data_IF_340077094258
#
_entry.id   IF_340077094258
#
_cell.length_a   1.000
_cell.length_b   1.000
_cell.length_c   1.000
_cell.angle_alpha   90.00
_cell.angle_beta   90.00
_cell.angle_gamma   90.00
#
_symmetry.space_group_name_H-M   'P 1'
#
loop_
_entity.id
_entity.type
_entity.pdbx_description
1 polymer ?
#
# COMPACT_ATOMS: atom_id res chain seq x y z
N UNK A 1 21.65 -4.85 -8.24
CA UNK A 1 20.94 -4.17 -8.45
C UNK A 1 20.90 -3.81 -7.25
N UNK A 2 21.10 -2.19 -7.53
CA UNK A 2 20.55 -1.04 -6.55
C UNK A 2 19.10 -0.85 -6.56
N UNK A 3 18.34 -1.38 -5.50
CA UNK A 3 17.04 -1.14 -5.49
C UNK A 3 16.88 0.38 -5.25
N UNK A 4 16.82 0.98 -5.98
CA UNK A 4 16.24 2.85 -6.20
C UNK A 4 14.73 2.82 -4.86
N UNK A 5 15.08 4.14 -4.11
CA UNK A 5 13.89 4.20 -3.19
C UNK A 5 12.62 3.91 -3.80
N UNK A 6 12.96 4.80 -5.05
CA UNK A 6 11.78 4.76 -6.02
C UNK A 6 10.83 3.86 -6.25
N UNK A 7 11.55 2.61 -6.39
CA UNK A 7 11.21 1.25 -6.71
C UNK A 7 10.56 0.44 -5.56
N UNK A 8 11.38 0.30 -4.44
CA UNK A 8 10.96 0.20 -3.31
C UNK A 8 9.15 0.75 -3.09
N UNK A 9 9.07 2.14 -3.36
CA UNK A 9 8.06 2.68 -2.92
C UNK A 9 6.92 2.49 -3.96
N UNK A 10 7.18 2.07 -5.27
CA UNK A 10 6.12 1.97 -5.82
C UNK A 10 5.85 0.26 -5.83
N UNK A 11 6.53 -0.83 -5.48
CA UNK A 11 6.30 -1.77 -4.72
C UNK A 11 5.06 -1.45 -3.74
N UNK A 12 5.61 -1.12 -2.73
CA UNK A 12 4.44 -0.61 -1.59
C UNK A 12 2.83 0.20 -2.19
N UNK A 13 2.80 0.72 -2.81
CA UNK A 13 1.77 1.18 -3.92
C UNK A 13 1.58 0.31 -4.34
N UNK A 14 1.74 -0.48 -5.25
CA UNK A 14 1.36 -1.49 -5.95
C UNK A 14 0.10 -2.97 -5.32
N UNK A 15 1.30 -3.31 -3.96
CA UNK A 15 0.60 -4.46 -3.21
C UNK A 15 -0.06 -3.80 -1.71
N UNK A 16 0.76 -3.45 -1.50
CA UNK A 16 -0.40 -2.96 -0.26
C UNK A 16 -1.60 -2.16 -0.23
N UNK A 17 -2.95 -2.23 -0.58
CA UNK A 17 -4.18 -1.65 -0.61
C UNK A 17 -5.17 -2.78 0.10
N UNK A 18 -6.15 -1.95 0.21
CA UNK A 18 -7.17 -2.46 0.97
C UNK A 18 -7.71 -3.46 0.20
N UNK A 19 -8.29 -4.71 0.97
CA UNK A 19 -9.15 -5.78 0.32
C UNK A 19 -10.35 -5.53 -0.13
N UNK A 20 -10.71 -5.41 -1.37
CA UNK A 20 -11.97 -4.79 -2.02
C UNK A 20 -12.07 -3.16 -2.16
N UNK A 21 -10.89 -2.36 -1.92
CA UNK A 21 -10.65 -0.51 -2.30
C UNK A 21 -9.76 -0.49 -3.35
N UNK A 22 -10.27 0.80 -3.48
CA UNK A 22 -9.17 1.28 -5.01
C UNK A 22 -7.70 1.16 -4.50
N UNK A 23 -6.74 1.09 -5.30
CA UNK A 23 -5.14 0.92 -4.92
C UNK A 23 -5.33 2.69 -4.11
N UNK A 24 -4.14 2.35 -3.41
CA UNK A 24 -3.62 3.80 -2.97
C UNK A 24 -3.28 5.20 -4.01
N UNK A 25 -3.99 5.72 -3.55
CA UNK A 25 -3.39 6.94 -4.91
C UNK A 25 -2.90 7.67 -3.86
N UNK A 26 -1.33 8.63 -4.57
CA UNK A 26 -0.41 9.50 -4.71
C UNK A 26 -1.55 10.34 -3.02
N UNK A 27 -2.48 11.61 -3.71
CA UNK A 27 -3.42 12.19 -3.15
C UNK A 27 -3.93 11.68 -1.51
N UNK A 28 -4.37 10.47 -1.33
CA UNK A 28 -4.63 9.64 0.12
C UNK A 28 -3.44 9.38 0.66
N UNK A 29 -2.23 8.62 0.29
CA UNK A 29 -1.14 9.20 1.22
C UNK A 29 -0.41 9.97 1.32
N UNK A 30 -0.65 11.33 0.39
CA UNK A 30 -0.02 12.61 0.83
C UNK A 30 -0.98 13.16 1.68
N UNK A 31 -2.49 12.81 2.32
CA UNK A 31 -3.42 13.20 3.08
C UNK A 31 -3.02 12.21 4.41
N UNK A 32 -2.92 10.98 4.05
CA UNK A 32 -2.74 10.35 4.72
C UNK A 32 -0.98 10.53 6.08
N UNK A 33 -0.42 10.95 5.27
CA UNK A 33 1.25 10.93 5.69
C UNK A 33 1.67 12.57 6.23
N UNK A 34 0.28 13.42 5.99
CA UNK A 34 0.28 14.94 6.11
C UNK A 34 0.25 14.94 8.04
N UNK A 35 0.99 15.63 8.44
CA UNK A 35 0.37 15.92 10.03
C UNK A 35 1.30 17.42 10.05
N UNK A 36 1.08 18.03 11.35
CA UNK A 36 0.81 19.00 11.84
C UNK A 36 2.46 19.20 11.53
N UNK A 37 3.22 18.72 11.69
CA UNK A 37 4.58 18.97 12.18
C UNK A 37 5.30 18.26 11.13
N UNK A 38 4.94 17.44 9.83
CA UNK A 38 5.29 17.28 8.74
C UNK A 38 4.38 17.20 7.88
N UNK A 39 4.68 18.18 6.88
CA UNK A 39 3.67 18.30 5.48
C UNK A 39 3.96 17.70 4.96
N UNK A 40 3.68 16.58 4.17
CA UNK A 40 3.70 15.32 3.01
C UNK A 40 3.12 15.89 2.03
N UNK A 41 3.51 16.53 0.77
CA UNK A 41 2.78 17.08 -0.49
C UNK A 41 2.54 15.79 -1.65
N UNK A 42 1.76 15.66 -2.37
CA UNK A 42 1.61 14.88 -3.39
C UNK A 42 2.88 14.77 -4.17
N UNK A 43 3.73 16.13 -4.48
CA UNK A 43 4.44 16.31 -5.39
C UNK A 43 5.63 16.15 -4.83
N UNK A 44 5.96 16.06 -3.49
CA UNK A 44 6.96 15.20 -3.19
C UNK A 44 6.92 14.20 -3.25
N UNK A 45 6.06 12.91 -3.17
CA UNK A 45 5.69 11.61 -3.45
C UNK A 45 5.67 11.56 -4.65
N UNK A 46 5.74 12.04 -5.58
CA UNK A 46 5.39 12.10 -6.76
C UNK A 46 7.07 12.22 -7.61
N UNK A 47 7.66 12.84 -6.81
CA UNK A 47 9.37 13.48 -7.19
C UNK A 47 10.03 12.37 -6.62
N UNK A 48 9.90 11.33 -5.68
CA UNK A 48 10.41 10.41 -5.37
C UNK A 48 10.09 8.95 -6.16
N UNK A 49 8.57 8.79 -5.98
CA UNK A 49 8.27 7.19 -7.46
C UNK A 49 8.90 7.43 -8.67
N UNK A 50 9.19 8.85 -9.04
CA UNK A 50 9.76 9.38 -10.66
C UNK A 50 11.24 8.95 -10.77
N UNK A 51 11.89 9.09 -9.22
CA UNK A 51 13.80 8.67 -9.41
C UNK A 51 14.04 10.59 -8.97
N UNK A 52 13.46 11.38 -8.93
CA UNK A 52 14.12 12.74 -9.19
C UNK A 52 14.26 13.28 -7.85
N UNK A 53 13.73 12.55 -6.66
CA UNK A 53 13.53 13.14 -5.23
C UNK A 53 15.00 11.64 -4.50
N UNK A 54 15.68 11.43 -4.68
CA UNK A 54 16.69 10.21 -4.20
C UNK A 54 16.84 10.05 -2.79
N UNK A 55 17.08 11.70 -2.05
CA UNK A 55 17.27 11.48 -0.79
C UNK A 55 16.34 12.75 -0.32
N UNK A 56 15.03 12.35 -0.03
CA UNK A 56 13.95 12.82 0.77
C UNK A 56 14.08 13.31 2.35
N UNK A 57 13.29 13.95 2.92
CA UNK A 57 13.78 14.36 4.25
C UNK A 57 13.35 13.21 5.39
N UNK A 58 13.85 13.46 6.33
CA UNK A 58 13.75 12.08 7.13
C UNK A 58 12.66 12.07 7.60
N UNK A 59 11.86 13.31 7.84
CA UNK A 59 10.49 13.29 8.15
C UNK A 59 9.15 12.24 7.16
N UNK A 60 9.46 12.74 5.43
CA UNK A 60 8.82 12.19 5.01
C UNK A 60 8.51 10.84 4.49
N UNK A 61 10.41 10.06 5.07
CA UNK A 61 10.18 8.70 5.00
C UNK A 61 9.88 8.26 6.09
N UNK A 62 9.41 8.98 7.69
CA UNK A 62 8.53 8.25 8.70
C UNK A 62 7.35 8.67 8.63
N UNK A 63 7.18 9.39 7.45
CA UNK A 63 5.50 9.59 7.68
C UNK A 63 4.98 8.68 6.90
N UNK A 64 5.70 8.52 5.23
CA UNK A 64 5.75 7.33 4.10
C UNK A 64 5.28 5.75 5.33
N UNK A 65 6.72 5.24 6.02
CA UNK A 65 6.93 4.25 6.76
C UNK A 65 5.14 4.15 7.58
N UNK A 66 5.04 4.92 8.42
CA UNK A 66 4.02 4.80 9.37
C UNK A 66 2.56 4.46 8.35
N UNK A 67 2.43 5.08 7.48
CA UNK A 67 0.87 4.87 6.26
C UNK A 67 0.73 3.60 5.90
N UNK A 68 2.70 2.77 5.62
CA UNK A 68 2.19 1.81 4.84
C UNK A 68 2.13 1.06 5.88
N UNK A 69 2.60 1.33 7.09
CA UNK A 69 3.02 -0.18 8.22
C UNK A 69 4.05 -0.44 8.17
N UNK A 70 5.53 -0.28 7.63
CA UNK A 70 6.51 -0.84 7.33
C UNK A 70 7.55 -0.27 7.99
N UNK A 71 8.79 -1.00 8.31
CA UNK A 71 9.77 -0.45 9.59
C UNK A 71 10.51 0.28 8.39
N UNK A 72 11.25 1.94 8.75
CA UNK A 72 12.03 2.52 8.52
C UNK A 72 13.40 1.72 7.53
N UNK A 73 13.84 0.69 8.27
CA UNK A 73 14.40 -0.10 7.56
C UNK A 73 14.38 -0.55 6.32
N UNK A 74 13.58 -0.84 6.01
CA UNK A 74 12.58 -1.17 4.98
C UNK A 74 13.27 -0.31 3.32
N UNK A 75 13.18 1.34 3.84
CA UNK A 75 14.07 2.33 2.97
C UNK A 75 15.43 2.28 3.22
N UNK A 76 15.83 1.91 4.13
CA UNK A 76 17.22 2.29 4.16
C UNK A 76 18.40 0.75 4.35
N UNK A 77 17.58 -0.24 3.78
CA UNK A 77 18.27 -1.58 4.07
C UNK A 77 19.14 -1.70 2.43
N UNK A 78 20.48 -2.17 3.01
CA UNK A 78 21.79 -2.10 2.04
C UNK A 78 21.51 -3.79 2.07
N UNK A 79 21.41 -4.52 2.77
CA UNK A 79 21.44 -5.87 2.87
C UNK A 79 20.45 -6.97 2.03
N UNK A 80 20.84 -7.69 0.98
CA UNK A 80 19.69 -7.94 0.07
C UNK A 80 19.13 -9.45 0.66
N UNK A 81 19.67 -9.97 1.36
CA UNK A 81 18.74 -10.91 2.23
C UNK A 81 17.24 -10.12 2.91
N UNK A 82 17.70 -9.23 3.68
CA UNK A 82 16.53 -8.87 4.47
C UNK A 82 15.55 -8.13 3.58
N UNK A 83 15.87 -7.65 2.63
CA UNK A 83 15.55 -6.97 1.25
C UNK A 83 14.44 -7.94 0.56
N UNK A 84 14.98 -9.65 0.49
CA UNK A 84 14.04 -10.58 -0.20
C UNK A 84 12.96 -11.14 0.82
N UNK A 85 13.68 -10.86 2.30
CA UNK A 85 12.66 -11.48 3.40
C UNK A 85 11.31 -10.04 3.53
N UNK A 86 11.50 -9.36 3.10
CA UNK A 86 10.71 -7.97 3.11
C UNK A 86 9.67 -8.20 1.81
N UNK A 87 10.33 -8.06 0.64
CA UNK A 87 9.66 -8.68 -0.56
C UNK A 87 8.54 -9.99 -0.23
N UNK A 88 9.15 -10.80 0.18
CA UNK A 88 8.46 -12.06 0.18
C UNK A 88 7.31 -11.71 1.40
N UNK A 89 7.70 -11.13 2.35
CA UNK A 89 6.48 -10.51 3.62
C UNK A 89 5.30 -9.85 3.06
N UNK A 90 5.82 -8.64 1.89
CA UNK A 90 4.57 -8.15 1.22
C UNK A 90 4.05 -8.83 0.23
N UNK A 91 4.33 -9.38 -0.35
CA UNK A 91 3.52 -10.70 -1.62
C UNK A 91 2.84 -11.40 -0.86
N UNK A 92 3.08 -11.71 0.60
CA UNK A 92 1.97 -13.01 1.15
C UNK A 92 0.98 -12.21 1.84
N UNK A 93 1.52 -10.91 2.41
CA UNK A 93 0.19 -10.02 2.70
C UNK A 93 -0.76 -9.57 2.15
N UNK A 94 -0.06 -9.31 0.51
CA UNK A 94 -0.94 -9.00 -0.88
C UNK A 94 -1.66 -10.41 -1.03
N UNK A 95 -0.79 -11.51 -1.31
CA UNK A 95 -1.74 -12.67 -1.56
C UNK A 95 -2.88 -13.27 -0.42
N UNK A 96 -2.86 -12.75 0.65
CA UNK A 96 -3.58 -12.88 2.22
C UNK A 96 -4.96 -12.00 2.15
N UNK A 97 -4.60 -10.53 1.50
CA UNK A 97 -5.66 -9.31 0.96
C UNK A 97 -6.52 -10.32 0.03
N UNK A 98 -5.67 -10.42 -1.07
CA UNK A 98 -6.65 -10.96 -2.12
C UNK A 98 -7.41 -11.91 -2.04
N UNK A 99 -7.35 -13.43 -1.33
CA UNK A 99 -7.60 -14.40 -1.17
C UNK A 99 -8.62 -13.89 0.00
N UNK A 100 -8.68 -12.96 0.81
CA UNK A 100 -10.01 -12.72 1.67
C UNK A 100 -10.90 -12.11 0.60
N UNK A 101 -10.41 -10.92 -0.11
CA UNK A 101 -11.24 -10.46 -0.83
C UNK A 101 -12.32 -11.39 -2.07
N UNK A 102 -11.80 -12.47 -2.56
CA UNK A 102 -12.09 -13.72 -2.89
C UNK A 102 -12.80 -14.43 -2.00
N UNK A 103 -13.13 -14.50 -0.94
CA UNK A 103 -13.51 -14.96 0.17
C UNK A 103 -15.30 -14.44 -0.02
N UNK A 104 -14.82 -13.20 0.34
CA UNK A 104 -15.75 -11.76 0.43
C UNK A 104 -16.73 -11.62 -0.82
N UNK A 105 -16.13 -11.81 -2.10
CA UNK A 105 -16.84 -11.90 -3.42
C UNK A 105 -17.77 -13.24 -3.64
N UNK A 106 -17.35 -14.33 -2.92
CA UNK A 106 -17.74 -16.07 -2.92
C UNK A 106 -18.97 -15.53 -1.85
N UNK A 107 -19.20 -14.89 -0.41
CA UNK A 107 -19.48 -14.65 0.21
C UNK A 107 -21.02 -13.61 -0.75
N UNK A 108 -20.30 -12.60 -0.80
CA UNK A 108 -21.14 -11.44 -1.35
C UNK A 108 -22.22 -12.12 -2.21
N UNK A 109 -21.57 -12.47 -3.13
CA UNK A 109 -22.76 -13.22 -4.18
C UNK A 109 -23.70 -14.27 -4.13
N UNK A 110 -23.51 -15.23 -2.51
CA UNK A 110 -24.02 -16.56 -1.98
C UNK A 110 -25.26 -15.12 -1.65
N UNK A 111 -25.19 -14.32 -0.84
CA UNK A 111 -26.20 -13.14 -0.14
C UNK A 111 -26.64 -12.53 -0.95
N UNK A 112 -26.35 -11.66 -2.02
CA UNK A 112 -27.22 -11.04 -3.05
C UNK A 112 -28.17 -12.06 -4.33
N UNK A 113 -27.97 -13.30 -4.17
CA UNK A 113 -28.76 -14.28 -4.33
C UNK A 113 -29.99 -14.46 -3.91
N UNK A 114 -29.67 -14.85 -2.27
CA UNK A 114 -30.57 -15.11 -1.03
C UNK A 114 -32.45 -13.79 -1.24
N UNK A 115 -31.34 -12.58 -1.18
CA UNK A 115 -32.43 -11.25 -1.33
C UNK A 115 -33.16 -11.49 -2.56
N UNK A 116 -32.69 -11.33 -3.51
CA UNK A 116 -33.57 -11.46 -4.92
C UNK A 116 -34.29 -12.27 -5.06
N UNK A 117 -34.51 -13.43 -3.72
CA UNK A 117 -35.72 -14.95 -3.79
C UNK A 117 -37.00 -13.90 -3.07
N UNK A 118 -36.48 -13.45 -1.77
CA UNK A 118 -37.10 -12.48 -1.15
C UNK A 118 -38.52 -11.34 -1.70
N UNK A 119 -37.66 -10.66 -2.37
CA UNK A 119 -38.74 -9.63 -3.03
C UNK A 119 -39.55 -9.54 -4.13
N UNK A 120 -39.15 -11.17 -4.64
CA UNK A 120 -40.30 -11.50 -5.82
C UNK A 120 -41.31 -11.92 -5.63
N UNK A 121 -41.52 -11.88 -3.92
CA UNK A 121 -42.50 -12.66 -3.86
C UNK A 121 -43.55 -11.69 -2.79
N UNK A 122 -43.67 -10.34 -3.53
CA UNK A 122 -44.40 -9.47 -2.27
C UNK A 122 -45.42 -9.02 -3.68
#
# INVERSE_FOLDING_TARGET
MEHDLSYRLQLLFDKLHPPGGAPYTVAKVAELASTEDAPVTPQQIYGILNGKTKRPAFATIVALANVFKVPLEYFSTTDEEMWKSYESHILTLHERINNTSLLAARTNHFYSLREKRRSRQK
#
